data_IF_000177978084
#
_entry.id   IF_000177978084
#
_cell.length_a   1.000
_cell.length_b   1.000
_cell.length_c   1.000
_cell.angle_alpha   90.00
_cell.angle_beta   90.00
_cell.angle_gamma   90.00
#
_symmetry.space_group_name_H-M   'P 1'
#
loop_
_entity.id
_entity.type
_entity.pdbx_description
1 polymer ?
#
# COMPACT_ATOMS: atom_id res chain seq x y z
N UNK A 1 10.91 -5.00 -10.34
CA UNK A 1 11.15 -4.31 -8.79
C UNK A 1 10.33 -3.17 -9.19
N UNK A 2 9.34 -2.71 -8.01
CA UNK A 2 8.76 -1.60 -7.68
C UNK A 2 9.54 -0.55 -6.72
N UNK A 3 9.40 0.69 -7.11
CA UNK A 3 9.82 1.71 -6.42
C UNK A 3 8.85 3.03 -6.17
N UNK A 4 7.63 2.08 -5.77
CA UNK A 4 6.55 3.63 -5.35
C UNK A 4 5.35 2.72 -4.98
N UNK A 5 4.81 2.66 -3.78
CA UNK A 5 2.89 2.52 -3.30
C UNK A 5 2.27 3.48 -2.99
N UNK A 6 1.16 3.62 -3.90
CA UNK A 6 0.17 4.43 -3.64
C UNK A 6 -1.01 4.17 -3.28
N UNK A 7 -1.57 4.44 -1.99
CA UNK A 7 -2.90 4.02 -1.56
C UNK A 7 -3.41 5.18 -2.07
N UNK A 8 -4.77 5.11 -2.54
CA UNK A 8 -5.67 6.07 -2.84
C UNK A 8 -6.99 6.25 -1.82
N UNK A 9 -7.57 6.99 -1.82
CA UNK A 9 -8.69 6.76 -1.23
C UNK A 9 -9.46 8.13 -1.46
N UNK A 10 -11.50 7.89 -2.00
CA UNK A 10 -12.04 8.79 -2.22
C UNK A 10 -12.65 9.70 -0.67
N UNK A 11 -12.26 10.76 -1.16
CA UNK A 11 -12.51 11.63 -0.02
C UNK A 11 -11.51 12.27 0.76
N UNK A 12 -11.39 13.35 1.43
CA UNK A 12 -10.61 13.73 2.30
C UNK A 12 -10.26 12.75 3.36
N UNK A 13 -8.98 12.49 3.56
CA UNK A 13 -8.68 11.29 4.74
C UNK A 13 -7.64 11.57 5.81
N UNK A 14 -7.17 11.53 6.73
CA UNK A 14 -6.39 12.04 7.46
C UNK A 14 -5.72 10.64 8.15
N UNK A 15 -4.08 10.89 7.83
CA UNK A 15 -3.26 9.13 8.04
C UNK A 15 -2.49 9.74 9.09
N UNK A 16 -2.64 8.54 9.91
CA UNK A 16 -1.59 8.58 11.57
C UNK A 16 -0.58 7.12 11.02
N UNK A 17 0.23 7.35 12.19
CA UNK A 17 0.70 5.81 12.07
C UNK A 17 1.53 5.74 11.10
N UNK A 18 1.78 6.52 10.36
CA UNK A 18 2.59 6.06 8.96
C UNK A 18 3.86 5.23 9.21
N UNK A 19 3.93 4.50 8.42
CA UNK A 19 5.29 3.34 9.00
C UNK A 19 5.64 2.59 7.51
N UNK A 20 6.69 2.46 7.40
CA UNK A 20 7.32 1.38 6.50
C UNK A 20 8.30 0.86 7.00
N UNK A 21 8.56 -1.21 6.51
CA UNK A 21 9.84 -1.80 7.33
C UNK A 21 10.11 -2.29 5.77
N UNK A 22 11.48 -2.23 5.60
CA UNK A 22 11.79 -2.95 4.40
C UNK A 22 12.93 -4.59 5.13
N UNK A 23 13.78 -5.32 4.08
CA UNK A 23 14.22 -6.22 4.32
C UNK A 23 16.12 -5.66 3.74
N UNK A 24 16.50 -5.52 4.72
CA UNK A 24 18.21 -4.89 4.37
C UNK A 24 18.99 -5.82 3.35
N UNK A 25 19.52 -5.19 2.14
CA UNK A 25 20.33 -5.89 1.57
C UNK A 25 21.31 -6.91 2.43
N UNK A 26 21.50 -8.28 1.82
CA UNK A 26 22.55 -8.83 2.35
C UNK A 26 22.99 -10.03 1.22
N UNK A 27 24.30 -10.46 1.73
CA UNK A 27 25.05 -11.64 0.85
C UNK A 27 25.88 -10.69 -0.21
N UNK A 28 26.39 -9.39 0.10
CA UNK A 28 27.44 -8.70 -0.56
C UNK A 28 26.23 -8.00 -2.11
N UNK A 29 24.97 -7.84 -1.99
CA UNK A 29 24.25 -7.12 -2.83
C UNK A 29 24.51 -5.34 -3.11
N UNK A 30 24.60 -4.91 -4.05
CA UNK A 30 25.09 -3.65 -4.04
C UNK A 30 23.96 -2.80 -3.23
N UNK A 31 22.46 -3.18 -2.98
CA UNK A 31 21.87 -2.40 -2.92
C UNK A 31 21.63 -1.69 -1.70
N UNK A 32 20.74 -0.36 -2.03
CA UNK A 32 20.61 0.62 -0.76
C UNK A 32 19.90 0.08 0.30
N UNK A 33 19.94 0.52 1.17
CA UNK A 33 19.06 0.17 2.87
C UNK A 33 18.29 1.14 3.03
N UNK A 34 18.01 2.30 2.45
CA UNK A 34 17.28 3.44 2.77
C UNK A 34 16.33 3.53 3.01
N UNK A 35 15.20 3.89 4.06
CA UNK A 35 14.31 3.72 4.16
C UNK A 35 13.37 4.73 2.83
N UNK A 36 12.25 3.92 2.61
CA UNK A 36 11.20 5.34 1.16
C UNK A 36 10.28 5.72 2.36
N UNK A 37 10.75 6.96 1.84
CA UNK A 37 10.26 8.61 2.08
C UNK A 37 8.80 8.45 2.18
N UNK A 38 7.69 9.13 2.90
CA UNK A 38 6.19 8.88 2.77
C UNK A 38 5.87 10.44 2.16
N UNK A 39 4.41 10.42 1.49
CA UNK A 39 4.20 12.13 1.21
C UNK A 39 2.64 11.50 1.18
N UNK A 40 1.73 12.33 1.87
CA UNK A 40 0.22 12.13 1.83
C UNK A 40 -0.08 13.46 0.98
N UNK A 41 -1.27 13.18 0.70
CA UNK A 41 -2.00 14.51 0.00
C UNK A 41 -3.47 14.42 0.42
N UNK A 42 -4.42 15.08 -0.02
CA UNK A 42 -6.08 15.14 0.23
C UNK A 42 -6.79 13.10 -0.32
N UNK A 43 -5.92 12.98 -1.18
CA UNK A 43 -6.51 11.51 -1.75
C UNK A 43 -5.42 10.44 -1.78
N UNK A 44 -4.20 10.62 -1.54
CA UNK A 44 -3.44 9.68 -1.52
C UNK A 44 -2.26 9.70 -0.14
N UNK A 45 -2.10 8.70 -0.21
CA UNK A 45 -0.90 8.02 1.08
C UNK A 45 -0.11 7.52 0.20
N UNK A 46 1.40 7.59 -0.43
CA UNK A 46 2.74 7.28 -1.07
C UNK A 46 3.86 6.75 -0.38
N UNK A 47 4.29 5.86 -0.74
CA UNK A 47 5.52 5.75 -0.02
C UNK A 47 6.88 5.96 -1.22
N UNK A 48 7.62 5.99 -1.56
CA UNK A 48 8.91 6.36 -2.75
C UNK A 48 10.13 6.22 -1.94
N UNK A 49 10.65 5.13 -3.07
CA UNK A 49 12.31 5.20 -3.05
C UNK A 49 12.76 5.80 -4.42
N UNK A 50 14.14 6.35 -4.50
CA UNK A 50 14.53 6.77 -5.66
C UNK A 50 14.25 6.04 -6.68
N UNK A 51 14.19 6.52 -8.07
CA UNK A 51 13.96 5.98 -9.08
C UNK A 51 14.98 5.58 -9.90
N UNK A 52 15.01 4.69 -10.08
CA UNK A 52 16.19 3.66 -11.64
C UNK A 52 17.53 4.44 -11.78
N UNK A 53 16.62 5.98 -12.37
CA UNK A 53 17.64 6.56 -13.10
C UNK A 53 17.77 7.77 -12.37
N UNK A 54 18.79 8.41 -11.50
CA UNK A 54 19.91 7.96 -11.67
C UNK A 54 20.68 6.95 -10.68
N UNK A 55 18.96 5.88 -9.81
CA UNK A 55 20.17 5.71 -8.70
C UNK A 55 19.72 3.42 -8.63
N UNK A 56 20.11 3.47 -9.40
CA UNK A 56 19.94 2.05 -10.08
C UNK A 56 20.17 0.75 -8.62
N UNK A 57 20.77 1.34 -8.12
CA UNK A 57 20.94 0.81 -6.41
C UNK A 57 19.93 0.65 -5.21
N UNK A 58 19.10 1.56 -5.84
CA UNK A 58 17.88 1.96 -4.64
C UNK A 58 17.35 1.30 -4.27
N UNK A 59 17.02 1.42 -2.68
CA UNK A 59 15.92 0.00 -1.90
C UNK A 59 14.35 0.07 -2.55
N UNK A 60 14.47 -0.69 -3.98
CA UNK A 60 13.39 -1.15 -4.45
C UNK A 60 12.94 -1.96 -4.08
N UNK A 61 11.67 -2.74 -4.50
CA UNK A 61 10.85 -3.87 -3.97
C UNK A 61 11.76 -4.85 -5.16
N UNK A 62 12.58 -5.61 -4.63
CA UNK A 62 12.89 -6.63 -5.76
C UNK A 62 12.48 -7.97 -5.65
N UNK A 63 13.00 -9.11 -6.23
CA UNK A 63 12.54 -10.42 -6.63
C UNK A 63 12.96 -10.81 -4.90
N UNK A 64 11.84 -11.89 -4.29
CA UNK A 64 12.55 -12.69 -3.38
C UNK A 64 12.53 -11.31 -2.10
N UNK A 65 12.07 -10.70 -1.91
CA UNK A 65 11.95 -9.33 -0.93
C UNK A 65 10.06 -8.99 -0.11
N UNK A 66 10.45 -8.56 0.77
CA UNK A 66 9.03 -8.38 0.82
C UNK A 66 9.00 -7.27 2.19
N UNK A 67 8.62 -6.05 1.67
CA UNK A 67 8.33 -4.83 2.44
C UNK A 67 7.03 -4.86 3.23
N UNK A 68 7.03 -4.18 4.16
CA UNK A 68 5.88 -3.67 5.29
C UNK A 68 5.35 -2.46 4.73
N UNK A 69 4.28 -1.94 4.81
CA UNK A 69 3.98 -0.79 5.10
C UNK A 69 2.35 -0.41 5.74
N UNK A 70 2.27 0.26 6.57
CA UNK A 70 1.30 0.58 7.20
C UNK A 70 0.80 2.21 7.77
N UNK A 71 -0.53 2.15 8.26
CA UNK A 71 -1.15 3.42 8.56
C UNK A 71 -2.41 3.63 9.39
N UNK A 72 -2.75 4.36 10.04
CA UNK A 72 -4.19 4.10 10.63
C UNK A 72 -4.47 5.37 9.85
N UNK A 73 -5.79 5.34 9.73
CA UNK A 73 -6.77 6.42 9.05
C UNK A 73 -8.33 6.24 9.53
N UNK A 74 -8.84 8.06 9.41
CA UNK A 74 -9.59 7.77 10.38
C UNK A 74 -11.16 7.71 9.80
N UNK A 75 -11.22 6.50 8.70
CA UNK A 75 -12.60 6.50 8.35
C UNK A 75 -12.02 5.21 7.57
N UNK A 76 -13.38 4.58 7.84
CA UNK A 76 -13.07 2.73 6.87
C UNK A 76 -12.90 2.67 5.39
N UNK A 77 -12.51 1.92 4.79
CA UNK A 77 -12.53 1.59 3.52
C UNK A 77 -13.81 1.43 3.16
N UNK A 78 -14.70 2.23 2.31
CA UNK A 78 -16.25 2.24 2.00
C UNK A 78 -16.28 1.23 0.59
N UNK A 79 -15.09 1.74 -0.32
CA UNK A 79 -15.54 1.62 -1.57
C UNK A 79 -14.39 0.78 -2.18
N UNK A 80 -14.08 0.35 -3.41
CA UNK A 80 -13.67 -0.51 -4.04
C UNK A 80 -12.27 0.90 -4.64
N UNK A 81 -11.41 1.07 -4.35
CA UNK A 81 -10.06 1.92 -4.26
C UNK A 81 -8.96 1.46 -5.61
N UNK A 82 -8.49 2.08 -6.39
CA UNK A 82 -7.38 1.71 -7.07
C UNK A 82 -6.28 2.31 -6.45
N UNK A 83 -5.45 1.52 -6.10
CA UNK A 83 -3.50 1.86 -5.76
C UNK A 83 -3.08 1.51 -7.22
N UNK A 84 -1.58 1.98 -6.58
CA UNK A 84 -0.80 1.86 -7.55
C UNK A 84 0.61 1.43 -7.29
N UNK A 85 0.90 1.09 -8.11
CA UNK A 85 2.74 0.02 -7.66
C UNK A 85 3.35 0.49 -8.76
N UNK A 86 4.49 1.68 -8.45
CA UNK A 86 5.37 2.33 -9.42
C UNK A 86 6.46 1.08 -9.58
N UNK A 87 6.97 1.17 -11.29
CA UNK A 87 7.69 0.20 -11.36
C UNK A 87 8.99 0.87 -11.74
N UNK A 88 9.99 -0.18 -11.00
CA UNK A 88 11.29 0.73 -10.53
C UNK A 88 12.74 0.78 -11.69
N UNK A 89 12.35 0.08 -12.90
CA UNK A 89 13.09 0.08 -14.03
C UNK A 89 11.55 -0.01 -14.98
N UNK A 90 11.26 0.92 -15.27
CA UNK A 90 9.76 1.64 -15.93
C UNK A 90 9.97 1.40 -17.49
N UNK A 91 9.40 0.59 -18.06
CA UNK A 91 8.81 0.16 -19.40
C UNK A 91 7.83 0.82 -19.79
N UNK A 92 6.83 0.76 -20.56
CA UNK A 92 5.66 1.10 -20.38
C UNK A 92 4.76 -0.30 -20.39
N UNK A 93 3.96 0.27 -19.36
CA UNK A 93 3.59 1.16 -18.52
C UNK A 93 4.45 1.28 -17.10
N UNK A 94 4.89 2.30 -16.88
CA UNK A 94 5.86 2.77 -16.01
C UNK A 94 4.70 2.73 -14.53
N UNK A 95 3.81 1.87 -14.75
CA UNK A 95 2.64 2.09 -13.52
C UNK A 95 1.95 0.38 -13.75
N UNK A 96 1.42 0.13 -12.12
CA UNK A 96 0.53 -0.60 -12.73
C UNK A 96 -0.78 -0.47 -11.31
N UNK A 97 -1.59 -1.04 -11.72
CA UNK A 97 -2.82 -0.47 -11.07
C UNK A 97 -3.08 -1.71 -10.72
N UNK A 98 -4.03 -1.65 -9.23
CA UNK A 98 -4.71 -2.63 -8.74
C UNK A 98 -5.74 -2.38 -7.65
N UNK A 99 -6.85 -3.07 -7.35
CA UNK A 99 -8.37 -2.83 -6.71
C UNK A 99 -7.90 -3.53 -5.48
N UNK A 100 -7.91 -2.89 -4.48
CA UNK A 100 -8.23 -3.29 -3.53
C UNK A 100 -9.66 -3.70 -3.51
N UNK A 101 -10.18 -4.94 -3.50
CA UNK A 101 -11.56 -5.17 -2.23
C UNK A 101 -11.34 -4.72 -1.38
N UNK A 102 -11.89 -3.55 -0.62
CA UNK A 102 -12.18 -3.11 0.71
C UNK A 102 -13.49 -3.61 0.89
N UNK A 103 -14.18 -4.23 0.61
CA UNK A 103 -15.24 -5.08 1.03
C UNK A 103 -14.88 -5.96 2.02
N UNK A 104 -15.41 -5.23 2.76
CA UNK A 104 -15.47 -5.57 4.45
C UNK A 104 -16.18 -6.56 4.33
N UNK A 105 -14.77 -7.77 5.33
CA UNK A 105 -15.36 -9.09 5.80
C UNK A 105 -16.29 -9.18 6.61
N UNK A 106 -16.87 -7.89 7.22
CA UNK A 106 -18.24 -7.08 8.09
C UNK A 106 -19.09 -5.58 7.40
N UNK A 107 -20.30 -5.79 7.03
CA UNK A 107 -20.65 -4.93 6.54
C UNK A 107 -21.33 -4.39 7.89
N UNK A 108 -21.46 -5.17 8.82
CA UNK A 108 -22.07 -5.02 9.99
C UNK A 108 -21.46 -3.89 10.80
N UNK A 109 -22.45 -2.68 10.85
CA UNK A 109 -21.87 -1.65 11.60
C UNK A 109 -22.06 -1.76 13.49
N UNK A 110 -22.69 -3.21 13.89
CA UNK A 110 -22.67 -3.53 15.07
C UNK A 110 -24.02 -2.43 15.40
N UNK A 111 -24.59 -2.00 14.54
CA UNK A 111 -25.52 -1.07 15.49
C UNK A 111 -27.09 -0.98 15.69
N UNK A 112 -27.09 -2.10 14.71
CA UNK A 112 -28.51 -2.85 14.30
C UNK A 112 -28.78 -3.80 16.03
N UNK A 113 -27.92 -4.20 16.69
CA UNK A 113 -27.49 -5.25 17.72
C UNK A 113 -27.87 -6.42 17.63
N UNK A 114 -28.17 -6.88 15.69
CA UNK A 114 -29.05 -7.96 15.42
C UNK A 114 -27.60 -9.05 14.69
N UNK A 115 -28.08 -10.32 14.07
CA UNK A 115 -27.04 -11.42 13.59
C UNK A 115 -27.17 -11.42 12.21
N UNK A 116 -28.24 -10.38 11.59
CA UNK A 116 -29.07 -10.56 10.51
C UNK A 116 -27.82 -10.65 9.14
N UNK A 117 -26.86 -10.02 9.26
CA UNK A 117 -25.81 -9.78 8.31
C UNK A 117 -25.03 -11.05 8.34
N UNK A 118 -25.25 -11.84 9.01
CA UNK A 118 -24.53 -13.18 9.43
C UNK A 118 -25.59 -14.50 8.97
N UNK A 119 -25.69 -14.21 7.98
CA UNK A 119 -26.37 -15.36 6.96
C UNK A 119 -25.98 -16.73 6.53
N UNK A 120 -24.53 -17.27 7.59
CA UNK A 120 -24.50 -18.41 7.71
C UNK A 120 -25.44 -19.19 8.38
N UNK A 121 -26.67 -19.76 8.04
CA UNK A 121 -27.26 -20.37 8.59
C UNK A 121 -26.24 -22.30 8.75
N UNK A 122 -25.80 -22.77 9.12
CA UNK A 122 -25.35 -24.53 9.35
C UNK A 122 -26.61 -25.18 9.62
N UNK A 123 -26.32 -25.89 9.11
CA UNK A 123 -28.30 -26.64 9.80
C UNK A 123 -27.16 -27.64 10.45
#
# INVERSE_FOLDING_TARGET
AADRLAIRFFGATTFENIGFHDVNAHSNEPYDTADWSNTVTADELAWDSPSFSPAENANAIRWATMYNFWFDADRPPTEIETHVLGLFEAGTPGEVEFLTNTNLIFVDGFGTGDSTAWSQTFP
#
